data_IF_490260361725
#
_entry.id   IF_490260361725
#
_cell.length_a   1.000
_cell.length_b   1.000
_cell.length_c   1.000
_cell.angle_alpha   90.00
_cell.angle_beta   90.00
_cell.angle_gamma   90.00
#
_symmetry.space_group_name_H-M   'P 1'
#
loop_
_entity.id
_entity.type
_entity.pdbx_description
1 polymer ?
#
# COMPACT_ATOMS: atom_id res chain seq x y z
N UNK A 1 -22.45 13.36 -2.93
CA UNK A 1 -20.76 13.08 -2.71
C UNK A 1 -20.20 12.97 -4.20
N UNK A 2 -18.87 12.83 -4.38
CA UNK A 2 -18.25 12.90 -5.50
C UNK A 2 -18.34 12.28 -6.77
N UNK A 3 -19.46 11.37 -6.48
CA UNK A 3 -19.86 10.35 -7.46
C UNK A 3 -19.17 8.88 -8.32
N UNK A 4 -18.26 9.00 -7.08
CA UNK A 4 -17.37 7.50 -7.22
C UNK A 4 -17.73 6.34 -7.19
N UNK A 5 -17.63 5.74 -7.91
CA UNK A 5 -18.33 4.38 -7.65
C UNK A 5 -17.44 3.35 -6.91
N UNK A 6 -18.15 3.10 -5.63
CA UNK A 6 -17.21 1.99 -4.53
C UNK A 6 -17.27 0.67 -5.56
N UNK A 7 -15.76 0.39 -5.38
CA UNK A 7 -15.89 -1.36 -5.94
C UNK A 7 -16.39 -2.40 -5.42
N UNK A 8 -16.86 -3.54 -6.11
CA UNK A 8 -17.30 -4.66 -5.17
C UNK A 8 -16.32 -5.29 -4.30
N UNK A 9 -15.08 -5.13 -4.66
CA UNK A 9 -13.76 -5.38 -3.69
C UNK A 9 -13.55 -5.28 -2.49
N UNK A 10 -14.25 -4.09 -1.71
CA UNK A 10 -14.69 -3.33 -0.86
C UNK A 10 -15.00 -4.03 -0.07
N UNK A 11 -14.78 -4.00 1.47
CA UNK A 11 -15.06 -5.01 2.55
C UNK A 11 -15.94 -4.11 3.24
N UNK A 12 -16.29 -4.73 4.44
CA UNK A 12 -17.05 -3.83 5.59
C UNK A 12 -15.99 -2.51 6.19
N UNK A 13 -14.73 -3.01 6.66
CA UNK A 13 -13.88 -2.17 7.08
C UNK A 13 -12.94 -1.37 6.37
N UNK A 14 -12.75 -1.11 5.29
CA UNK A 14 -12.46 -0.25 4.07
C UNK A 14 -13.17 -0.41 2.80
N UNK A 15 -12.97 0.79 1.89
CA UNK A 15 -13.74 1.22 0.72
C UNK A 15 -12.40 1.22 -0.25
N UNK A 16 -12.84 0.83 -1.43
CA UNK A 16 -12.07 0.94 -2.72
C UNK A 16 -12.72 1.34 -3.89
N UNK A 17 -12.17 3.00 -4.48
CA UNK A 17 -12.76 3.41 -5.21
C UNK A 17 -11.83 3.47 -6.80
N UNK A 18 -11.95 2.98 -7.70
CA UNK A 18 -10.82 2.83 -9.13
C UNK A 18 -11.19 4.10 -9.94
N UNK A 19 -9.97 5.23 -9.79
CA UNK A 19 -10.49 6.14 -10.63
C UNK A 19 -9.44 6.49 -11.43
N UNK A 20 -9.48 5.31 -12.74
CA UNK A 20 -8.85 5.37 -14.15
C UNK A 20 -7.18 5.04 -13.71
N UNK A 21 -7.08 3.66 -13.73
CA UNK A 21 -5.32 3.45 -13.29
C UNK A 21 -4.89 3.24 -11.96
N UNK A 22 -5.63 4.38 -11.16
CA UNK A 22 -5.16 4.73 -9.47
C UNK A 22 -6.38 4.10 -8.92
N UNK A 23 -6.21 3.28 -7.64
CA UNK A 23 -7.27 3.43 -6.84
C UNK A 23 -7.27 4.07 -5.61
N UNK A 24 -8.22 4.47 -5.05
CA UNK A 24 -8.09 5.25 -3.75
C UNK A 24 -8.55 4.24 -2.92
N UNK A 25 -8.20 3.97 -1.69
CA UNK A 25 -8.28 3.29 -0.51
C UNK A 25 -8.87 3.92 0.35
N UNK A 26 -9.92 3.55 1.23
CA UNK A 26 -10.43 4.55 2.18
C UNK A 26 -10.21 3.53 3.69
N UNK A 27 -9.42 3.75 4.80
CA UNK A 27 -9.26 2.69 5.67
C UNK A 27 -9.02 3.33 7.34
N UNK A 28 -10.09 3.09 8.29
CA UNK A 28 -9.89 3.53 9.33
C UNK A 28 -8.55 3.52 9.76
N UNK A 29 -8.35 5.33 10.19
CA UNK A 29 -7.03 5.33 10.82
C UNK A 29 -6.05 3.94 11.58
N UNK A 30 -6.86 3.13 12.45
CA UNK A 30 -6.34 2.49 13.58
C UNK A 30 -6.15 1.03 12.60
N UNK A 31 -6.59 0.40 11.62
CA UNK A 31 -6.40 -0.13 10.88
C UNK A 31 -5.13 -0.32 9.74
N UNK A 32 -5.01 1.27 9.63
CA UNK A 32 -3.77 1.50 9.11
C UNK A 32 -2.52 1.53 9.57
N UNK A 33 -2.88 2.02 10.83
CA UNK A 33 -1.71 1.94 12.07
C UNK A 33 -1.45 0.45 12.55
N UNK A 34 -2.05 -0.26 12.36
CA UNK A 34 -1.76 -1.79 12.94
C UNK A 34 -0.58 -2.20 11.66
N UNK A 35 -1.04 -1.86 10.54
CA UNK A 35 -0.41 -2.54 9.16
C UNK A 35 0.79 -1.87 8.48
N UNK A 36 1.01 -0.57 9.20
CA UNK A 36 2.21 0.39 8.62
C UNK A 36 3.05 -0.06 10.15
N UNK A 37 2.45 -0.54 11.16
CA UNK A 37 3.05 -0.23 12.69
C UNK A 37 3.73 1.24 13.15
N UNK A 38 3.10 2.25 12.28
CA UNK A 38 3.05 3.67 12.42
C UNK A 38 1.90 4.38 13.19
N UNK A 39 1.52 4.46 14.43
CA UNK A 39 0.87 5.48 15.29
C UNK A 39 1.10 7.02 15.25
N UNK A 40 -0.08 7.40 14.73
CA UNK A 40 0.05 8.63 14.80
C UNK A 40 0.23 9.77 16.12
N UNK A 41 -0.22 9.09 16.91
CA UNK A 41 -0.12 9.82 18.62
C UNK A 41 1.54 9.69 19.34
N UNK A 42 2.02 8.60 18.31
CA UNK A 42 3.66 8.24 18.47
C UNK A 42 4.62 8.78 17.95
N UNK A 43 4.47 9.27 16.77
CA UNK A 43 5.48 9.45 15.27
C UNK A 43 4.27 10.98 14.25
N UNK A 44 5.27 11.58 13.64
CA UNK A 44 4.74 12.23 12.77
C UNK A 44 3.79 11.39 11.38
N UNK A 45 3.15 10.46 11.51
CA UNK A 45 2.80 9.63 10.58
C UNK A 45 1.25 10.28 10.74
N UNK A 46 1.16 10.68 8.96
CA UNK A 46 0.08 11.59 8.51
C UNK A 46 -1.60 10.61 8.62
N UNK A 47 -1.45 9.36 9.07
CA UNK A 47 -2.23 8.80 8.32
C UNK A 47 -2.58 8.47 6.92
N UNK A 48 -1.25 8.64 6.04
CA UNK A 48 -1.61 8.24 4.36
C UNK A 48 -0.51 7.65 4.29
N UNK A 49 -0.92 6.66 3.10
CA UNK A 49 0.39 6.19 2.21
C UNK A 49 0.28 5.66 0.88
N UNK A 50 1.41 5.80 0.22
CA UNK A 50 1.23 5.55 -1.22
C UNK A 50 1.62 4.15 -1.21
N UNK A 51 0.43 3.51 -2.56
CA UNK A 51 1.38 2.12 -2.10
C UNK A 51 1.45 1.91 -3.88
N UNK A 52 2.78 1.04 -4.18
CA UNK A 52 2.98 0.26 -5.49
C UNK A 52 2.99 -0.80 -5.49
N UNK A 53 2.06 -1.22 -6.19
CA UNK A 53 1.25 -2.62 -6.67
C UNK A 53 2.75 -3.69 -7.52
N UNK A 54 2.82 -4.46 -7.04
CA UNK A 54 4.07 -5.16 -7.48
C UNK A 54 3.34 -5.78 -8.08
N UNK A 55 4.66 -6.98 -9.20
CA UNK A 55 3.12 -7.90 -9.71
C UNK A 55 4.10 -9.40 -9.44
N UNK A 56 5.00 -9.41 -8.29
CA UNK A 56 5.35 -10.84 -7.97
C UNK A 56 6.27 -10.22 -6.29
N UNK A 57 6.41 -11.41 -5.21
CA UNK A 57 6.70 -10.91 -4.27
C UNK A 57 8.96 -11.07 -4.46
N UNK A 58 9.02 -11.06 -5.19
CA UNK A 58 10.43 -10.83 -6.01
C UNK A 58 10.50 -9.23 -5.98
N UNK A 59 9.50 -9.10 -7.00
CA UNK A 59 9.81 -7.53 -7.28
C UNK A 59 9.19 -6.49 -6.05
N UNK A 60 8.59 -6.93 -5.10
CA UNK A 60 8.60 -6.22 -3.84
C UNK A 60 9.82 -6.47 -2.92
N UNK A 61 10.53 -7.18 -2.79
CA UNK A 61 11.60 -7.63 -2.42
C UNK A 61 12.90 -6.70 -3.03
N UNK A 62 13.08 -6.30 -4.65
CA UNK A 62 13.44 -5.83 -5.35
C UNK A 62 13.11 -3.94 -4.78
N UNK A 63 12.23 -3.94 -4.85
CA UNK A 63 11.96 -1.99 -4.54
C UNK A 63 12.07 -1.81 -3.37
N UNK A 64 12.12 -2.63 -2.35
CA UNK A 64 12.13 -2.44 -1.10
C UNK A 64 13.59 -2.32 -0.81
N UNK A 65 14.33 -3.25 -1.33
CA UNK A 65 15.86 -2.74 -1.34
C UNK A 65 16.49 -1.98 -1.83
N UNK A 66 16.05 -1.26 -3.30
CA UNK A 66 16.73 -0.24 -3.61
C UNK A 66 16.15 0.81 -3.07
N UNK A 67 15.05 0.92 -2.86
CA UNK A 67 14.84 2.06 -1.65
C UNK A 67 15.59 2.19 -0.76
N UNK A 68 15.77 0.97 0.03
CA UNK A 68 16.74 1.46 1.36
C UNK A 68 18.51 1.71 0.66
N UNK A 69 18.79 1.34 -0.22
CA UNK A 69 20.40 1.49 -1.08
C UNK A 69 19.95 2.64 -1.30
N UNK A 70 18.81 3.72 -1.72
CA UNK A 70 18.55 5.26 -2.08
C UNK A 70 18.46 5.97 -0.60
N UNK A 71 18.41 5.25 0.09
CA UNK A 71 18.77 6.21 1.95
C UNK A 71 17.09 6.12 2.49
N UNK A 72 16.13 5.43 1.55
CA UNK A 72 15.01 4.99 2.45
C UNK A 72 14.98 4.48 3.57
N UNK A 73 13.93 4.74 4.85
CA UNK A 73 14.02 4.38 5.94
C UNK A 73 13.35 2.84 5.83
N UNK A 74 13.55 1.77 6.19
CA UNK A 74 12.58 0.79 6.25
C UNK A 74 12.00 0.91 7.19
N UNK A 75 10.30 0.73 7.42
CA UNK A 75 9.70 0.98 8.62
C UNK A 75 8.57 -0.35 9.05
N UNK A 76 8.88 -1.52 7.76
CA UNK A 76 8.27 -2.84 8.02
C UNK A 76 8.53 -3.74 6.78
N UNK A 77 9.63 -4.40 7.52
CA UNK A 77 10.13 -5.39 5.98
C UNK A 77 9.18 -6.21 5.50
N UNK A 78 9.58 -6.31 4.32
CA UNK A 78 8.44 -7.52 3.07
C UNK A 78 8.48 -8.53 3.57
N UNK A 79 7.19 -8.89 3.57
CA UNK A 79 6.40 -10.24 4.62
C UNK A 79 4.98 -10.69 4.20
N UNK A 80 4.95 -12.21 4.16
CA UNK A 80 3.57 -12.65 4.13
C UNK A 80 2.81 -12.00 5.30
N UNK A 81 1.23 -11.43 4.63
CA UNK A 81 0.42 -10.89 5.39
C UNK A 81 -0.88 -11.08 4.96
N UNK A 82 -1.92 -11.25 6.27
CA UNK A 82 -3.02 -12.29 6.89
C UNK A 82 -4.35 -11.90 5.69
N UNK A 83 -4.20 -11.01 4.94
CA UNK A 83 -4.71 -10.92 3.43
C UNK A 83 -4.53 -11.99 2.37
N UNK A 84 -3.26 -12.72 2.66
CA UNK A 84 -2.62 -13.41 1.49
C UNK A 84 -1.94 -12.42 0.29
N UNK A 85 -1.30 -11.78 0.89
CA UNK A 85 -0.14 -10.97 -0.24
C UNK A 85 1.07 -11.12 0.49
N UNK A 86 1.94 -9.91 0.04
CA UNK A 86 2.99 -9.92 0.56
C UNK A 86 3.87 -8.52 0.28
N UNK A 87 3.67 -7.84 1.47
CA UNK A 87 4.02 -6.11 1.62
C UNK A 87 5.15 -5.78 2.35
N UNK A 88 5.89 -4.56 2.53
CA UNK A 88 6.72 -4.10 3.37
C UNK A 88 6.25 -2.61 3.14
N UNK A 89 6.68 -1.41 4.19
CA UNK A 89 6.28 -0.39 4.29
C UNK A 89 8.48 0.46 4.34
N UNK A 90 8.08 1.59 3.59
CA UNK A 90 9.26 2.34 4.03
C UNK A 90 9.28 4.06 3.91
N UNK A 91 9.77 4.69 4.67
CA UNK A 91 10.20 6.38 4.63
C UNK A 91 10.75 6.68 3.62
N UNK A 92 10.49 7.24 2.73
CA UNK A 92 11.22 8.41 2.00
C UNK A 92 12.16 9.61 2.78
N UNK A 93 12.67 9.95 2.21
CA UNK A 93 13.82 10.79 2.84
C UNK A 93 12.96 11.94 3.43
N UNK A 94 11.69 12.44 2.64
CA UNK A 94 11.21 13.48 3.54
C UNK A 94 10.05 13.15 4.66
N UNK A 95 10.24 11.55 4.36
CA UNK A 95 9.32 11.25 5.41
C UNK A 95 8.03 10.89 5.26
N UNK A 96 7.98 10.81 3.83
CA UNK A 96 7.15 10.16 3.44
C UNK A 96 6.75 8.52 3.40
N UNK A 97 5.02 7.48 3.73
CA UNK A 97 5.44 6.60 3.47
C UNK A 97 4.95 5.64 2.43
N UNK A 98 5.51 4.80 1.69
CA UNK A 98 4.99 4.30 1.12
C UNK A 98 4.94 2.42 1.20
N UNK A 99 4.22 1.87 0.76
CA UNK A 99 3.61 0.15 0.77
C UNK A 99 4.38 -0.03 -0.22
N UNK A 100 4.83 -1.40 -0.36
CA UNK A 100 5.21 -2.33 -1.70
C UNK A 100 4.46 -3.45 -1.34
N UNK A 101 3.34 -3.83 -2.45
CA UNK A 101 3.07 -4.70 -2.03
C UNK A 101 2.09 -5.61 -3.49
N UNK A 102 2.31 -6.74 -3.16
CA UNK A 102 2.05 -8.10 -4.23
C UNK A 102 0.91 -8.40 -3.67
N UNK A 103 -0.19 -8.26 -4.14
CA UNK A 103 -1.62 -8.89 -4.09
C UNK A 103 -2.25 -10.14 -5.38
N UNK A 104 -2.15 -11.28 -4.87
CA UNK A 104 -2.04 -12.44 -5.92
C UNK A 104 -3.57 -12.54 -6.21
N UNK A 105 -4.80 -11.84 -5.65
CA UNK A 105 -6.03 -11.43 -6.21
C UNK A 105 -6.41 -10.37 -7.14
N UNK A 106 -5.20 -9.52 -7.28
CA UNK A 106 -5.87 -8.18 -7.98
C UNK A 106 -4.81 -8.51 -9.56
N UNK A 107 -5.33 -8.32 -10.15
CA UNK A 107 -4.62 -8.19 -11.79
C UNK A 107 -3.97 -6.71 -12.19
N UNK A 108 -2.89 -6.73 -12.77
CA UNK A 108 -2.05 -5.56 -13.46
C UNK A 108 -2.41 -5.68 -14.71
N UNK A 109 -3.16 -4.92 -15.68
CA UNK A 109 -2.52 -4.82 -16.87
C UNK A 109 -1.25 -4.78 -17.37
N UNK A 110 -1.48 -5.10 -19.15
CA UNK A 110 -0.34 -5.22 -19.73
C UNK A 110 0.47 -3.41 -19.63
N UNK A 111 -0.75 -2.29 -19.45
CA UNK A 111 0.26 -1.04 -18.75
C UNK A 111 0.64 -1.00 -17.65
N UNK A 112 0.36 -1.40 -16.56
CA UNK A 112 0.75 -1.51 -15.69
C UNK A 112 -0.08 -1.05 -14.51
N UNK A 113 -1.72 -0.82 -14.45
CA UNK A 113 -2.30 -0.24 -14.28
C UNK A 113 -3.56 -1.71 -13.17
N UNK A 114 -3.98 -1.15 -12.07
CA UNK A 114 -4.62 -1.95 -11.22
C UNK A 114 -5.61 -2.36 -11.88
N UNK A 115 -6.35 -2.89 -11.73
CA UNK A 115 -7.82 -3.57 -12.72
C UNK A 115 -8.87 -4.20 -11.15
N UNK A 116 -9.42 -3.27 -11.08
CA UNK A 116 -10.71 -3.98 -10.12
C UNK A 116 -12.10 -3.85 -10.41
#
# INVERSE_FOLDING_TARGET
GLGWKKSEQSQETYALFPLGGIVLGIYPLQELEKDTTLYHQQTTFSGMTISYNAISEEEVNAVMQEAQRLGATIVKPAQKVYWGGYSGYFKDLDGYVFEVAYNPFWQIDRDGNLVL
#
